data_IF_611683258277
#
_entry.id   IF_611683258277
#
_cell.length_a   1.000
_cell.length_b   1.000
_cell.length_c   1.000
_cell.angle_alpha   90.00
_cell.angle_beta   90.00
_cell.angle_gamma   90.00
#
_symmetry.space_group_name_H-M   'P 1'
#
loop_
_entity.id
_entity.type
_entity.pdbx_description
1 polymer ?
#
# COMPACT_ATOMS: atom_id res chain seq x y z
N UNK A 1 15.50 6.08 31.45
CA UNK A 1 15.93 5.93 29.95
C UNK A 1 15.06 5.44 29.79
N UNK A 2 14.42 6.11 28.25
CA UNK A 2 13.61 5.57 27.51
C UNK A 2 14.31 4.84 26.85
N UNK A 3 13.49 3.77 26.49
CA UNK A 3 14.33 2.45 25.49
C UNK A 3 13.85 3.19 24.30
N UNK A 4 13.07 4.45 23.73
CA UNK A 4 12.79 4.02 21.85
C UNK A 4 11.70 3.31 22.03
N UNK A 5 11.20 2.14 22.72
CA UNK A 5 10.19 1.89 22.80
C UNK A 5 8.95 1.69 22.96
N UNK A 6 7.67 1.88 21.63
CA UNK A 6 6.43 2.57 22.35
C UNK A 6 5.90 0.57 22.40
N UNK A 7 4.62 0.86 23.05
CA UNK A 7 3.49 -0.25 22.83
C UNK A 7 2.09 0.42 23.07
N UNK A 8 1.61 -0.11 21.61
CA UNK A 8 0.35 0.03 21.64
C UNK A 8 -0.76 -0.96 21.81
N UNK A 9 -1.91 -0.87 22.15
CA UNK A 9 -2.69 -1.83 22.81
C UNK A 9 -4.56 -1.00 22.08
N UNK A 10 -5.33 -2.41 21.85
CA UNK A 10 -6.44 -2.27 21.53
C UNK A 10 -6.53 -1.71 20.32
N UNK A 11 -7.33 -2.63 19.19
CA UNK A 11 -7.50 -3.09 18.06
C UNK A 11 -6.48 -1.52 16.82
N UNK A 12 -5.32 -2.46 16.79
CA UNK A 12 -3.96 -2.03 16.62
C UNK A 12 -4.03 -2.37 15.16
N UNK A 13 -4.01 -1.37 14.24
CA UNK A 13 -3.76 -1.45 12.83
C UNK A 13 -2.26 -0.85 11.96
N UNK A 14 -1.39 -1.91 11.92
CA UNK A 14 -0.08 -0.67 11.02
C UNK A 14 -0.47 -0.76 9.43
N UNK A 15 -0.15 -0.11 9.17
CA UNK A 15 -0.09 0.25 7.24
C UNK A 15 1.32 0.48 7.14
N UNK A 16 1.65 -0.20 5.74
CA UNK A 16 2.81 0.03 4.92
C UNK A 16 3.05 0.03 3.41
N UNK A 17 2.59 1.30 2.88
CA UNK A 17 2.24 1.51 1.65
C UNK A 17 0.72 0.49 1.22
N UNK A 18 0.64 -0.34 0.15
CA UNK A 18 -0.79 -0.98 0.20
C UNK A 18 -1.02 -2.33 0.89
N UNK A 19 -0.29 -2.50 2.30
CA UNK A 19 -0.04 -3.61 3.26
C UNK A 19 -0.85 -3.43 4.70
N UNK A 20 -1.51 -3.79 5.09
CA UNK A 20 -2.27 -3.87 6.12
C UNK A 20 -1.85 -4.86 7.20
N UNK A 21 -1.94 -4.60 8.41
CA UNK A 21 -1.67 -5.72 9.49
C UNK A 21 -2.95 -5.23 10.74
N UNK A 22 -3.10 -6.07 11.46
CA UNK A 22 -4.04 -5.89 12.36
C UNK A 22 -3.97 -7.02 13.35
N UNK A 23 -3.72 -6.83 14.78
CA UNK A 23 -3.72 -7.42 15.88
C UNK A 23 -4.12 -6.63 17.02
N UNK A 24 -3.75 -7.37 18.27
CA UNK A 24 -4.26 -6.56 19.89
C UNK A 24 -3.43 -5.78 20.29
N UNK A 25 -1.93 -6.18 20.30
CA UNK A 25 -0.92 -4.82 21.06
C UNK A 25 -0.15 -5.08 19.71
N UNK A 26 0.87 -3.77 19.73
CA UNK A 26 2.35 -3.68 18.98
C UNK A 26 3.40 -3.59 20.06
N UNK A 27 4.57 -3.71 19.38
CA UNK A 27 5.70 -3.13 19.97
C UNK A 27 6.26 -2.53 19.29
N UNK A 28 6.66 -1.17 18.61
CA UNK A 28 7.78 -0.32 18.17
C UNK A 28 9.01 0.17 18.23
N UNK A 29 9.70 -0.44 17.96
CA UNK A 29 11.09 -0.23 18.44
C UNK A 29 11.65 1.16 17.47
N UNK A 30 11.01 2.56 17.84
CA UNK A 30 11.32 3.70 16.94
C UNK A 30 12.93 4.16 16.66
N UNK A 31 13.97 3.33 17.49
CA UNK A 31 15.04 3.64 16.95
C UNK A 31 15.34 3.35 15.83
N UNK A 32 15.13 1.78 15.53
CA UNK A 32 15.56 1.13 14.27
C UNK A 32 13.95 0.50 13.34
N UNK A 33 13.15 1.17 13.82
CA UNK A 33 12.11 1.33 12.91
C UNK A 33 11.25 -0.62 12.77
N UNK A 34 11.95 -1.50 13.54
CA UNK A 34 11.13 -2.54 13.94
C UNK A 34 9.75 -2.59 14.41
N UNK A 35 9.11 -3.41 13.82
CA UNK A 35 7.92 -3.54 14.51
C UNK A 35 7.20 -4.88 14.57
N UNK A 36 6.55 -5.13 15.89
CA UNK A 36 6.20 -6.42 16.15
C UNK A 36 4.88 -6.39 16.27
N UNK A 37 3.50 -6.77 16.09
CA UNK A 37 2.33 -7.20 16.16
C UNK A 37 1.98 -8.50 16.92
N UNK A 38 0.77 -8.57 17.49
CA UNK A 38 0.37 -9.72 18.35
C UNK A 38 -0.76 -9.67 18.83
N UNK A 39 -0.90 -11.05 18.21
CA UNK A 39 -2.22 -11.44 18.67
C UNK A 39 -3.07 -11.72 20.33
N UNK A 40 -4.37 -11.45 20.71
CA UNK A 40 -4.64 -12.04 22.26
C UNK A 40 -5.63 -13.10 22.14
N UNK A 41 -5.71 -13.93 22.96
CA UNK A 41 -6.68 -15.53 23.22
C UNK A 41 -7.02 -15.31 22.14
N UNK A 42 -7.95 -15.33 21.34
CA UNK A 42 -8.91 -15.62 20.30
C UNK A 42 -8.51 -14.64 18.93
N UNK A 43 -7.97 -13.83 19.60
CA UNK A 43 -7.83 -12.82 17.91
C UNK A 43 -6.42 -13.19 17.11
N UNK A 44 -6.19 -13.59 16.69
CA UNK A 44 -4.82 -13.76 15.83
C UNK A 44 -4.85 -12.59 14.86
N UNK A 45 -3.16 -12.31 14.46
CA UNK A 45 -2.41 -11.14 13.87
C UNK A 45 -3.49 -11.53 12.36
N UNK A 46 -3.47 -10.61 11.65
CA UNK A 46 -4.19 -11.05 10.49
C UNK A 46 -3.73 -9.81 9.31
N UNK A 47 -3.40 -9.93 8.20
CA UNK A 47 -2.59 -9.09 7.33
C UNK A 47 -3.44 -9.34 5.86
N UNK A 48 -3.52 -8.11 5.29
CA UNK A 48 -3.31 -8.07 3.70
C UNK A 48 -2.28 -7.58 3.27
N UNK A 49 -1.84 -8.32 2.22
CA UNK A 49 -0.20 -8.48 1.47
C UNK A 49 -0.88 -7.68 0.00
N UNK A 50 -0.65 -6.43 -0.65
CA UNK A 50 -1.02 -6.04 -2.06
C UNK A 50 0.61 -6.22 -2.55
N UNK A 51 0.28 -7.21 -4.17
CA UNK A 51 1.48 -7.23 -4.93
C UNK A 51 2.21 -5.83 -5.07
N UNK A 52 3.53 -5.43 -5.35
CA UNK A 52 3.44 -4.39 -5.21
C UNK A 52 3.42 -3.55 -6.69
N UNK A 53 3.06 -4.51 -8.11
CA UNK A 53 2.59 -3.98 -9.52
C UNK A 53 1.15 -3.43 -9.25
N UNK A 54 0.76 -3.42 -8.39
CA UNK A 54 -0.51 -1.98 -8.26
C UNK A 54 -0.37 -0.84 -8.80
N UNK A 55 1.45 -0.40 -9.34
CA UNK A 55 1.15 0.80 -9.47
C UNK A 55 1.57 0.93 -11.00
N UNK A 56 1.13 0.06 -12.08
CA UNK A 56 1.27 0.23 -13.19
C UNK A 56 0.01 -0.25 -14.32
N UNK A 57 -1.07 0.61 -13.81
CA UNK A 57 -1.99 0.24 -15.59
C UNK A 57 -2.90 1.88 -15.76
N UNK A 58 -2.73 2.58 -14.67
CA UNK A 58 -3.85 4.05 -14.90
C UNK A 58 -2.78 5.21 -15.91
N UNK A 59 -1.57 5.06 -15.98
CA UNK A 59 -1.08 6.03 -16.70
C UNK A 59 -0.25 5.77 -18.41
N UNK A 60 -0.99 4.38 -18.84
CA UNK A 60 -0.28 4.26 -20.41
C UNK A 60 -1.99 3.75 -21.43
N UNK A 61 -2.83 4.33 -20.99
CA UNK A 61 -4.13 3.99 -21.62
C UNK A 61 -4.74 5.39 -22.28
N UNK A 62 -3.93 6.84 -22.13
CA UNK A 62 -4.34 7.84 -22.66
C UNK A 62 -3.24 8.31 -23.64
N UNK A 63 -3.16 7.92 -24.63
CA UNK A 63 -2.65 7.83 -25.65
C UNK A 63 -2.63 6.82 -26.91
N UNK A 64 -3.55 6.37 -27.68
CA UNK A 64 -3.72 6.13 -28.97
C UNK A 64 -5.07 5.82 -29.07
N UNK A 65 -6.10 6.98 -29.58
CA UNK A 65 -7.05 6.66 -30.73
C UNK A 65 -7.14 7.85 -31.94
N UNK A 66 -5.80 7.44 -32.66
CA UNK A 66 -6.14 7.67 -34.27
C UNK A 66 -7.05 8.64 -34.62
N UNK A 67 -6.35 9.97 -35.11
CA UNK A 67 -6.59 10.49 -35.96
C UNK A 67 -5.94 10.01 -37.76
N UNK A 68 -7.13 9.80 -38.12
CA UNK A 68 -6.47 8.99 -39.94
C UNK A 68 -5.87 10.03 -40.72
N UNK A 69 -5.12 9.63 -41.01
CA UNK A 69 -4.38 10.24 -42.38
C UNK A 69 -5.51 10.53 -43.85
N UNK A 70 -5.66 12.09 -43.50
CA UNK A 70 -6.83 12.31 -44.60
C UNK A 70 -5.85 12.54 -45.83
N UNK A 71 -6.44 11.55 -46.76
CA UNK A 71 -5.58 11.59 -48.17
C UNK A 71 -6.28 12.91 -48.85
N UNK A 72 -5.65 14.18 -49.14
CA UNK A 72 -6.00 14.60 -50.82
C UNK A 72 -7.31 15.05 -50.98
N UNK A 73 -7.63 16.12 -50.93
CA UNK A 73 -8.31 16.89 -52.37
C UNK A 73 -7.35 17.65 -53.44
N UNK A 74 -7.67 17.62 -54.47
CA UNK A 74 -7.60 18.48 -55.52
C UNK A 74 -8.37 19.36 -55.88
N UNK A 75 -8.50 20.29 -56.72
CA UNK A 75 -9.27 21.16 -57.27
C UNK A 75 -9.61 22.42 -56.02
N UNK A 76 -9.76 23.87 -56.43
CA UNK A 76 -9.76 24.71 -57.87
C UNK A 76 -8.54 25.83 -57.59
#
# INVERSE_FOLDING_TARGET
MDTGVAVLSGSVKVTRGNNQLRGAYAEINLNTGVSRLFGSGKQRVKGYFAPEDLKKSTHERRGKTTSKKGRSNSAQ
#
